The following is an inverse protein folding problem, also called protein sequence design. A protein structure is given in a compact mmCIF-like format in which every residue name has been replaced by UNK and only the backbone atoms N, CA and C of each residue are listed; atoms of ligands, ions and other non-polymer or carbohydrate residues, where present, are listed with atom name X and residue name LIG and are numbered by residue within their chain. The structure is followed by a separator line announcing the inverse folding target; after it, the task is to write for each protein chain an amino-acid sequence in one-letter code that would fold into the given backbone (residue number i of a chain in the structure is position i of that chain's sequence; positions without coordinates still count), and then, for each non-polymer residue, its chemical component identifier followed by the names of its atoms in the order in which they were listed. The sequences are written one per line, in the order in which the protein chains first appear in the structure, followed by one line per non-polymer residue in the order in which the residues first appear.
data_IF_964247866458
#
_entry.id   IF_964247866458
#
_cell.length_a   1.000
_cell.length_b   1.000
_cell.length_c   1.000
_cell.angle_alpha   90.00
_cell.angle_beta   90.00
_cell.angle_gamma   90.00
#
_symmetry.space_group_name_H-M   'P 1'
#
loop_
_entity.id
_entity.type
_entity.pdbx_description
1 polymer ?
#
# COMPACT_ATOMS: atom_id res chain seq x y z
N UNK A 1 13.62 62.22 23.88
CA UNK A 1 12.31 62.26 24.77
C UNK A 1 11.71 62.42 23.19
N UNK A 2 10.93 61.43 22.25
CA UNK A 2 9.83 61.69 21.45
C UNK A 2 9.14 60.12 20.94
N UNK A 3 7.92 60.62 21.40
CA UNK A 3 6.24 59.46 21.53
C UNK A 3 6.57 58.81 20.61
N UNK A 4 6.34 57.46 21.17
CA UNK A 4 4.96 56.10 20.67
C UNK A 4 4.25 56.65 19.03
N UNK A 5 4.52 55.34 18.30
CA UNK A 5 3.10 55.49 17.43
C UNK A 5 3.19 53.63 17.87
N UNK A 6 2.65 52.90 18.42
CA UNK A 6 2.44 51.65 18.90
C UNK A 6 0.73 51.82 17.72
N UNK A 7 0.99 51.18 16.11
CA UNK A 7 -0.51 50.72 15.90
C UNK A 7 -0.73 49.64 16.11
N UNK A 8 -1.45 49.13 16.52
CA UNK A 8 -2.48 47.95 17.19
C UNK A 8 -3.03 47.07 15.77
N UNK A 9 -2.30 46.40 15.31
CA UNK A 9 -2.81 44.90 14.55
C UNK A 9 -3.00 43.63 14.77
N UNK A 10 -3.77 44.09 16.47
CA UNK A 10 -4.27 42.57 16.77
C UNK A 10 -5.75 42.96 15.70
N UNK A 11 -6.15 42.43 14.52
CA UNK A 11 -7.06 41.69 13.96
C UNK A 11 -6.95 40.64 13.41
N UNK A 12 -7.53 39.21 14.07
CA UNK A 12 -8.57 38.50 13.38
C UNK A 12 -7.41 37.43 13.25
N UNK A 13 -6.91 36.57 14.42
CA UNK A 13 -6.70 35.24 14.44
C UNK A 13 -7.52 34.17 14.78
N UNK A 14 -8.33 34.16 13.97
CA UNK A 14 -9.81 32.70 14.49
C UNK A 14 -9.32 31.51 14.36
N UNK A 15 -8.68 31.36 15.95
CA UNK A 15 -8.03 29.60 15.99
C UNK A 15 -9.22 28.90 16.35
N UNK A 16 -10.25 28.95 15.54
CA UNK A 16 -11.07 27.90 16.24
C UNK A 16 -11.62 26.68 14.54
N UNK A 17 -11.35 27.55 13.80
CA UNK A 17 -11.44 26.69 12.35
C UNK A 17 -10.68 25.68 11.99
N UNK A 18 -9.49 25.84 12.51
CA UNK A 18 -8.17 24.92 11.86
C UNK A 18 -8.17 23.52 12.96
N UNK A 19 -8.48 23.56 14.28
CA UNK A 19 -8.25 22.62 15.22
C UNK A 19 -9.02 20.97 14.54
N UNK A 20 -10.69 21.45 13.70
CA UNK A 20 -11.51 20.27 13.45
C UNK A 20 -10.72 19.55 12.35
N UNK A 21 -10.18 19.82 11.33
CA UNK A 21 -9.81 19.46 9.84
C UNK A 21 -8.66 18.48 10.29
N UNK A 22 -7.26 18.55 11.05
CA UNK A 22 -6.55 17.43 11.60
C UNK A 22 -7.28 16.01 12.41
N UNK A 23 -8.24 16.62 12.73
CA UNK A 23 -8.97 15.13 13.47
C UNK A 23 -9.49 13.93 12.70
N UNK A 24 -9.87 14.66 11.15
CA UNK A 24 -10.30 13.23 10.41
C UNK A 24 -9.59 12.87 9.41
N UNK A 25 -8.16 13.26 9.30
CA UNK A 25 -7.07 12.94 8.32
C UNK A 25 -6.30 11.48 8.48
N UNK A 26 -6.27 10.27 7.59
CA UNK A 26 -6.11 9.18 7.61
C UNK A 26 -4.02 9.34 8.30
N UNK A 27 -3.94 8.18 8.55
CA UNK A 27 -2.43 8.16 8.99
C UNK A 27 -1.28 8.65 7.93
N UNK A 28 -1.90 8.12 6.26
CA UNK A 28 -1.17 8.24 5.00
C UNK A 28 -1.20 9.50 4.73
N UNK A 29 -2.33 10.86 4.95
CA UNK A 29 -2.25 11.99 5.07
C UNK A 29 -1.67 12.71 5.64
N UNK A 30 -1.74 12.20 7.22
CA UNK A 30 -0.68 13.31 7.96
C UNK A 30 0.76 13.00 7.99
N UNK A 31 1.28 11.69 7.48
CA UNK A 31 2.50 11.50 6.89
C UNK A 31 2.85 12.41 6.15
N UNK A 32 2.07 12.63 4.55
CA UNK A 32 2.33 13.33 3.83
C UNK A 32 2.13 14.62 4.14
N UNK A 33 1.56 15.36 4.75
CA UNK A 33 1.82 16.38 5.26
C UNK A 33 2.93 16.88 5.90
N UNK A 34 3.27 16.21 6.92
CA UNK A 34 4.23 16.24 7.71
C UNK A 34 5.95 16.21 6.75
N UNK A 35 5.85 15.61 6.16
CA UNK A 35 6.69 15.30 4.97
C UNK A 35 6.69 16.59 4.00
N UNK A 36 5.51 17.07 3.50
CA UNK A 36 5.35 18.15 2.93
C UNK A 36 5.69 19.80 3.58
N UNK A 37 5.69 19.87 4.77
CA UNK A 37 6.36 20.48 5.41
C UNK A 37 8.07 20.73 5.70
N UNK A 38 8.32 19.34 6.18
CA UNK A 38 9.88 19.05 5.78
C UNK A 38 10.40 19.53 4.59
N UNK A 39 9.65 19.54 3.76
CA UNK A 39 10.42 19.56 2.73
C UNK A 39 10.63 21.41 1.92
N UNK A 40 10.21 22.21 2.62
CA UNK A 40 10.24 23.32 3.17
C UNK A 40 10.95 24.35 3.75
N UNK A 41 12.03 24.70 3.39
CA UNK A 41 13.30 25.67 4.13
C UNK A 41 12.92 26.16 5.42
N UNK A 42 12.11 27.25 4.84
CA UNK A 42 11.31 28.24 5.81
C UNK A 42 10.80 27.68 6.58
N UNK A 43 10.01 26.39 6.75
CA UNK A 43 9.16 26.15 7.70
C UNK A 43 9.72 25.08 8.77
N UNK A 44 10.83 24.08 8.18
CA UNK A 44 11.89 23.93 8.57
C UNK A 44 12.74 24.60 9.92
N UNK A 45 13.26 25.85 9.55
CA UNK A 45 13.39 26.93 10.11
C UNK A 45 12.36 27.06 11.43
N UNK A 46 11.30 27.30 10.59
CA UNK A 46 10.28 27.58 12.10
C UNK A 46 10.10 26.45 13.04
N UNK A 47 10.19 25.39 12.74
CA UNK A 47 10.05 23.84 13.54
C UNK A 47 11.24 23.85 14.32
N UNK A 48 12.59 24.17 14.36
CA UNK A 48 13.26 23.57 14.99
C UNK A 48 13.94 25.01 15.17
N UNK A 49 13.34 26.25 15.55
CA UNK A 49 13.28 27.30 16.34
C UNK A 49 13.26 27.30 17.70
N UNK A 50 14.67 27.82 18.58
CA UNK A 50 14.57 27.72 19.80
C UNK A 50 15.28 26.22 19.96
N UNK A 51 15.20 25.11 19.30
CA UNK A 51 16.24 24.26 19.46
C UNK A 51 17.63 24.73 19.44
N UNK A 52 18.21 23.70 21.12
CA UNK A 52 20.07 24.37 20.54
C UNK A 52 20.24 23.87 19.74
N UNK A 53 21.50 24.12 19.45
CA UNK A 53 22.19 23.38 17.93
C UNK A 53 22.80 22.13 17.79
N UNK A 54 23.10 21.91 19.10
CA UNK A 54 23.53 20.22 19.44
C UNK A 54 22.52 19.48 19.48
N UNK A 55 21.35 19.63 20.02
CA UNK A 55 20.04 18.78 19.98
C UNK A 55 19.67 18.12 17.75
N UNK A 56 20.23 19.81 17.31
CA UNK A 56 19.40 19.87 16.21
C UNK A 56 20.95 18.62 15.30
N UNK A 57 21.66 19.11 15.70
CA UNK A 57 22.58 18.45 15.04
C UNK A 57 22.48 16.54 15.39
N UNK A 58 21.96 16.67 16.39
CA UNK A 58 21.62 14.56 16.78
C UNK A 58 20.24 14.32 15.69
N UNK A 59 19.77 15.26 15.78
CA UNK A 59 18.36 14.87 14.78
C UNK A 59 19.04 14.69 13.36
N UNK A 60 19.89 15.63 12.83
CA UNK A 60 20.42 15.26 10.90
C UNK A 60 21.42 14.38 11.49
N UNK A 61 21.91 13.74 12.63
CA UNK A 61 22.43 12.44 12.31
C UNK A 61 21.82 11.09 12.39
N UNK A 62 20.38 10.86 13.28
CA UNK A 62 19.47 10.46 13.26
C UNK A 62 18.76 10.07 11.75
N UNK A 63 18.53 11.37 11.20
CA UNK A 63 17.72 11.24 10.27
C UNK A 63 18.81 10.95 8.72
N UNK A 64 20.12 10.84 8.78
CA UNK A 64 21.53 10.36 8.03
C UNK A 64 21.06 8.80 8.24
N UNK A 65 21.53 8.42 9.18
CA UNK A 65 21.34 7.28 9.37
C UNK A 65 20.22 6.38 8.86
N UNK A 66 18.44 6.72 8.57
CA UNK A 66 17.58 6.60 9.06
C UNK A 66 17.77 6.27 7.33
N UNK A 67 18.48 7.45 6.49
CA UNK A 67 18.41 7.72 5.07
C UNK A 67 19.26 6.46 4.63
N UNK A 68 20.86 5.76 5.60
CA UNK A 68 21.66 4.92 4.34
C UNK A 68 20.72 3.83 5.11
N UNK A 69 19.95 3.56 5.99
CA UNK A 69 19.13 1.81 6.30
C UNK A 69 18.33 1.69 4.79
N UNK A 70 17.73 3.08 4.44
CA UNK A 70 16.86 2.93 3.56
C UNK A 70 17.23 2.82 2.08
N UNK A 71 18.21 3.39 2.00
CA UNK A 71 19.11 3.35 1.21
C UNK A 71 19.85 1.95 0.75
N UNK A 72 20.14 1.08 1.60
CA UNK A 72 20.86 -0.24 1.75
C UNK A 72 19.48 -0.75 1.25
N UNK A 73 18.43 -1.13 2.03
CA UNK A 73 17.36 -1.51 2.03
C UNK A 73 17.01 -1.58 0.00
N UNK A 74 16.82 -0.24 0.12
CA UNK A 74 16.44 -0.01 -1.56
C UNK A 74 17.48 -0.59 -3.03
N UNK A 75 18.35 -0.59 -2.31
CA UNK A 75 19.50 -1.59 -3.40
C UNK A 75 19.16 -2.85 -3.09
N UNK A 76 19.35 -3.16 -1.99
CA UNK A 76 19.02 -4.78 -1.88
C UNK A 76 17.81 -5.09 -2.15
N UNK A 77 16.56 -4.50 -2.51
CA UNK A 77 15.44 -4.98 -3.41
C UNK A 77 15.89 -5.40 -4.80
N UNK A 78 16.52 -4.43 -4.80
CA UNK A 78 16.58 -3.72 -6.85
C UNK A 78 17.24 -4.77 -7.18
N UNK A 79 18.60 -5.50 -6.64
CA UNK A 79 19.21 -6.70 -6.56
C UNK A 79 18.65 -7.56 -6.76
N UNK A 80 17.76 -7.98 -5.48
CA UNK A 80 16.90 -9.08 -5.84
C UNK A 80 15.32 -9.56 -7.30
N UNK A 81 15.27 -8.50 -7.22
CA UNK A 81 14.45 -7.94 -8.20
C UNK A 81 15.27 -8.11 -9.45
N UNK A 82 16.41 -8.10 -9.75
CA UNK A 82 17.32 -7.94 -11.14
C UNK A 82 17.41 -9.82 -11.23
N UNK A 83 17.72 -10.08 -9.86
CA UNK A 83 18.25 -11.90 -9.50
C UNK A 83 17.00 -12.59 -10.56
N UNK A 84 15.33 -12.21 -9.77
CA UNK A 84 14.50 -12.88 -9.87
C UNK A 84 14.03 -12.23 -11.23
N UNK A 85 14.37 -11.31 -12.04
CA UNK A 85 13.76 -11.02 -13.28
C UNK A 85 14.72 -12.31 -14.41
N UNK A 86 15.84 -11.88 -13.85
CA UNK A 86 17.42 -13.02 -14.70
C UNK A 86 16.91 -14.59 -14.89
N UNK A 87 16.40 -15.02 -13.42
CA UNK A 87 15.69 -16.39 -13.38
C UNK A 87 14.47 -16.63 -14.19
N UNK A 88 13.66 -15.75 -13.67
CA UNK A 88 12.08 -15.86 -14.52
C UNK A 88 12.51 -15.79 -15.75
N UNK A 89 13.39 -15.01 -16.60
CA UNK A 89 13.51 -14.75 -18.53
C UNK A 89 14.24 -15.81 -18.70
N UNK A 90 15.20 -16.65 -18.09
CA UNK A 90 15.93 -17.87 -17.94
C UNK A 90 14.97 -19.41 -18.19
N UNK A 91 13.93 -19.00 -17.72
CA UNK A 91 12.72 -20.13 -17.33
C UNK A 91 11.97 -20.20 -18.90
N UNK A 92 11.85 -18.88 -19.55
CA UNK A 92 11.14 -18.60 -20.04
C UNK A 92 11.62 -19.27 -21.10
N UNK A 93 13.12 -18.53 -21.30
CA UNK A 93 14.00 -19.51 -22.57
C UNK A 93 14.00 -20.83 -22.48
N UNK A 94 14.19 -21.24 -21.54
CA UNK A 94 14.07 -23.04 -21.73
C UNK A 94 12.73 -23.58 -21.84
N UNK A 95 11.54 -22.85 -21.36
CA UNK A 95 10.15 -23.03 -21.65
C UNK A 95 10.02 -22.96 -23.49
N UNK A 96 10.46 -22.28 -23.69
CA UNK A 96 10.52 -21.87 -24.97
C UNK A 96 10.98 -23.35 -26.08
N UNK A 97 12.24 -23.61 -25.47
CA UNK A 97 13.27 -24.04 -25.70
C UNK A 97 12.78 -25.74 -26.13
N UNK A 98 11.79 -25.78 -25.28
CA UNK A 98 10.95 -27.27 -25.17
C UNK A 98 9.54 -27.11 -25.51
N UNK A 99 9.46 -26.51 -26.59
CA UNK A 99 8.24 -25.99 -27.57
C UNK A 99 7.04 -26.07 -26.68
N UNK A 100 7.11 -25.00 -25.37
CA UNK A 100 6.28 -24.92 -24.24
C UNK A 100 5.08 -23.75 -25.30
N UNK A 101 4.07 -23.19 -25.39
CA UNK A 101 3.03 -22.52 -25.77
C UNK A 101 2.88 -21.47 -24.43
N UNK A 102 4.26 -20.61 -24.30
CA UNK A 102 3.74 -19.87 -22.89
C UNK A 102 2.65 -18.67 -22.94
N UNK A 103 2.19 -18.70 -24.33
CA UNK A 103 1.18 -17.87 -24.52
C UNK A 103 -0.79 -18.02 -24.06
N UNK A 104 -0.41 -19.49 -24.23
CA UNK A 104 -1.49 -20.55 -24.04
C UNK A 104 -1.42 -20.99 -22.36
N UNK A 105 -0.24 -20.89 -21.85
CA UNK A 105 0.07 -21.21 -20.92
C UNK A 105 -0.66 -19.91 -19.60
N UNK A 106 -0.48 -18.78 -20.02
CA UNK A 106 -1.22 -17.22 -19.88
C UNK A 106 -2.18 -17.05 -19.63
N UNK A 107 -2.97 -17.65 -20.74
CA UNK A 107 -4.59 -17.77 -20.98
C UNK A 107 -5.15 -18.44 -20.16
N UNK A 108 -4.66 -19.92 -19.57
CA UNK A 108 -4.85 -20.80 -18.49
C UNK A 108 -4.47 -19.91 -17.49
N UNK A 109 -3.44 -19.86 -16.73
CA UNK A 109 -3.08 -19.52 -15.85
C UNK A 109 -4.22 -18.12 -15.37
N UNK A 110 -4.30 -17.13 -16.32
CA UNK A 110 -5.34 -15.51 -16.35
C UNK A 110 -6.71 -15.88 -15.81
N UNK A 111 -7.10 -16.84 -17.22
CA UNK A 111 -8.61 -17.71 -17.15
C UNK A 111 -9.03 -18.33 -15.67
N UNK A 112 -7.91 -19.23 -15.11
CA UNK A 112 -8.39 -19.73 -13.63
C UNK A 112 -8.47 -18.31 -12.33
N UNK A 113 -7.78 -17.29 -12.72
CA UNK A 113 -7.60 -15.95 -11.69
C UNK A 113 -9.40 -15.20 -11.80
N UNK A 114 -9.44 -15.02 -12.92
CA UNK A 114 -10.81 -14.79 -12.50
C UNK A 114 -11.93 -15.56 -11.58
N UNK A 115 -12.25 -14.87 -10.79
CA UNK A 115 -13.01 -15.26 -9.33
C UNK A 115 -13.75 -16.78 -9.57
N UNK A 116 -13.90 -17.70 -10.30
CA UNK A 116 -14.61 -19.18 -10.20
C UNK A 116 -15.58 -18.67 -9.21
N UNK A 117 -16.25 -17.83 -9.49
CA UNK A 117 -18.13 -17.64 -8.97
C UNK A 117 -18.62 -18.41 -8.69
N UNK A 118 -18.18 -19.87 -8.42
CA UNK A 118 -19.10 -20.95 -8.53
C UNK A 118 -20.18 -21.41 -7.28
N UNK A 119 -21.38 -21.36 -8.31
CA UNK A 119 -22.66 -21.20 -7.50
C UNK A 119 -22.82 -22.63 -7.61
N UNK A 120 -22.80 -23.28 -5.88
CA UNK A 120 -23.35 -25.12 -6.08
C UNK A 120 -25.01 -24.57 -5.61
N UNK A 121 -25.59 -25.43 -6.04
CA UNK A 121 -27.34 -25.50 -5.47
C UNK A 121 -27.36 -27.41 -5.22
N UNK A 122 -27.60 -27.22 -3.71
CA UNK A 122 -28.10 -28.57 -3.48
C UNK A 122 -29.22 -28.57 -2.42
N UNK A 123 -30.27 -29.53 -2.65
CA UNK A 123 -31.52 -29.12 -1.62
C UNK A 123 -31.99 -28.13 -1.92
N UNK A 124 -32.19 -27.33 -2.99
CA UNK A 124 -32.50 -25.88 -2.66
C UNK A 124 -31.64 -24.61 -1.99
N UNK A 125 -30.26 -24.95 -1.32
CA UNK A 125 -29.31 -24.23 -0.92
C UNK A 125 -28.37 -23.87 -1.54
N UNK A 126 -28.13 -22.47 -2.04
CA UNK A 126 -26.94 -21.91 -2.20
C UNK A 126 -25.84 -21.64 -1.70
N UNK A 127 -24.58 -22.00 -2.46
CA UNK A 127 -23.49 -22.21 -1.65
C UNK A 127 -22.66 -21.68 -2.79
N UNK A 128 -21.59 -20.14 -2.30
CA UNK A 128 -21.08 -19.82 -3.37
C UNK A 128 -19.16 -20.54 -3.47
N UNK A 129 -19.08 -21.51 -3.03
CA UNK A 129 -17.80 -21.93 -2.81
C UNK A 129 -16.86 -21.44 -1.77
N UNK A 130 -17.19 -20.12 -1.46
CA UNK A 130 -16.44 -19.38 -0.38
C UNK A 130 -17.37 -19.46 1.10
N UNK A 131 -16.61 -18.85 2.21
CA UNK A 131 -17.15 -18.81 3.60
C UNK A 131 -17.37 -20.09 4.22
N UNK A 132 -17.96 -19.98 5.03
CA UNK A 132 -19.00 -21.35 5.85
C UNK A 132 -19.46 -22.27 5.05
N UNK A 133 -19.06 -23.52 5.15
CA UNK A 133 -19.41 -24.32 3.85
C UNK A 133 -20.94 -25.17 4.76
N UNK A 134 -22.28 -25.02 4.31
CA UNK A 134 -23.55 -25.43 4.73
C UNK A 134 -23.38 -26.59 4.87
N UNK A 135 -24.30 -26.82 5.76
CA UNK A 135 -24.15 -28.62 6.35
C UNK A 135 -25.04 -29.65 5.15
N UNK A 136 -25.00 -29.13 4.03
CA UNK A 136 -25.88 -30.24 3.17
C UNK A 136 -25.05 -30.29 2.13
N UNK A 137 -23.67 -29.46 1.88
CA UNK A 137 -22.64 -29.72 1.39
C UNK A 137 -21.41 -30.30 2.15
N UNK A 138 -21.51 -30.43 3.44
CA UNK A 138 -20.50 -31.05 5.06
C UNK A 138 -20.44 -32.36 4.22
N UNK A 139 -18.94 -32.81 4.26
CA UNK A 139 -18.63 -34.58 3.83
C UNK A 139 -18.69 -34.55 2.17
N UNK A 140 -18.84 -33.68 0.97
CA UNK A 140 -18.67 -33.49 -0.12
C UNK A 140 -17.37 -33.48 -0.60
N UNK A 141 -16.27 -34.22 -1.22
CA UNK A 141 -15.21 -33.92 -1.63
C UNK A 141 -15.48 -32.76 -3.21
N UNK A 142 -14.28 -32.60 -3.66
CA UNK A 142 -14.35 -31.58 -4.82
C UNK A 142 -15.07 -31.95 -6.21
N UNK A 143 -15.04 -33.35 -5.98
CA UNK A 143 -15.45 -33.75 -7.28
C UNK A 143 -17.22 -34.08 -7.24
N UNK A 144 -17.76 -34.10 -6.14
CA UNK A 144 -18.74 -34.38 -5.54
C UNK A 144 -19.83 -32.96 -5.65
N UNK A 145 -18.38 -31.75 -5.34
CA UNK A 145 -19.21 -30.44 -5.17
C UNK A 145 -19.69 -29.98 -6.47
N UNK A 146 -18.26 -30.07 -7.93
CA UNK A 146 -19.27 -29.83 -9.09
C UNK A 146 -20.05 -30.62 -9.66
N UNK A 147 -20.71 -31.65 -9.09
CA UNK A 147 -22.03 -32.56 -9.73
C UNK A 147 -23.57 -31.41 -9.48
N UNK A 148 -23.42 -30.46 -8.54
CA UNK A 148 -23.91 -29.15 -7.78
C UNK A 148 -24.00 -27.97 -8.23
N UNK A 149 -22.42 -27.74 -9.13
CA UNK A 149 -22.58 -26.34 -9.48
C UNK A 149 -23.34 -26.17 -10.61
N UNK A 150 -23.94 -24.89 -10.57
CA UNK A 150 -24.36 -23.84 -11.11
C UNK A 150 -23.94 -23.67 -12.75
N UNK A 151 -23.75 -23.65 -13.47
CA UNK A 151 -23.52 -23.35 -14.91
C UNK A 151 -23.11 -21.72 -15.14
N UNK A 152 -22.22 -21.12 -14.95
CA UNK A 152 -22.20 -19.89 -15.28
C UNK A 152 -22.52 -19.22 -16.83
N UNK A 153 -24.02 -18.73 -16.60
CA UNK A 153 -24.80 -18.97 -17.86
C UNK A 153 -23.56 -17.80 -18.94
N UNK A 154 -23.52 -18.17 -19.97
CA UNK A 154 -22.40 -16.93 -20.88
C UNK A 154 -23.59 -16.22 -20.97
#
# INVERSE_FOLDING_TARGET
MNKSNIKDESKGLSKEGHKNEFINLSASERRELVISELKRKHRVLILMRGIPLHEFREIIERLEAVYSELESDQKNRDELDKIRRAEAEKIIIDMNARGVDIQYLNEIIVGKSESDNAKYIKDGVPWSGQGRRPDVFKGLGAVELERYRVPVKS
#
